data_IF_581372321966
#
_entry.id   IF_581372321966
#
_cell.length_a   1.000
_cell.length_b   1.000
_cell.length_c   1.000
_cell.angle_alpha   90.00
_cell.angle_beta   90.00
_cell.angle_gamma   90.00
#
_symmetry.space_group_name_H-M   'P 1'
#
loop_
_entity.id
_entity.type
_entity.pdbx_description
1 polymer ?
#
# COMPACT_ATOMS: atom_id res chain seq x y z
N UNK A 1 17.17 -15.48 2.73
CA UNK A 1 15.42 -14.77 2.47
C UNK A 1 16.34 -13.24 2.68
N UNK A 2 15.66 -12.05 2.17
CA UNK A 2 15.98 -10.81 2.56
C UNK A 2 15.10 -10.64 3.52
N UNK A 3 15.35 -9.54 4.61
CA UNK A 3 14.53 -8.87 5.55
C UNK A 3 13.16 -7.93 4.93
N UNK A 4 12.26 -8.01 5.12
CA UNK A 4 11.18 -6.85 4.55
C UNK A 4 10.36 -5.59 5.78
N UNK A 5 10.78 -4.83 5.17
CA UNK A 5 10.18 -3.85 6.13
C UNK A 5 8.96 -3.39 5.68
N UNK A 6 7.50 -3.34 6.87
CA UNK A 6 6.39 -2.99 6.40
C UNK A 6 5.74 -2.05 7.39
N UNK A 7 5.27 -0.75 6.27
CA UNK A 7 4.83 0.20 6.57
C UNK A 7 2.94 0.13 6.40
N UNK A 8 2.71 -0.33 8.49
CA UNK A 8 0.96 -1.38 8.20
C UNK A 8 0.46 -0.40 9.47
N UNK A 9 -0.80 -0.18 9.73
CA UNK A 9 -2.05 0.44 10.20
C UNK A 9 -2.76 1.11 10.14
N UNK A 10 -2.89 0.91 8.46
CA UNK A 10 -4.01 2.06 7.69
C UNK A 10 -4.62 1.20 6.52
N UNK A 11 -5.22 0.29 6.57
CA UNK A 11 -5.84 0.13 8.85
C UNK A 11 -4.96 -1.15 9.06
N UNK A 12 -5.33 -1.21 10.21
CA UNK A 12 -4.67 -2.39 11.08
C UNK A 12 -5.29 -4.21 10.38
N UNK A 13 -6.10 -3.94 10.10
CA UNK A 13 -7.47 -5.04 9.32
C UNK A 13 -6.49 -5.73 8.27
N UNK A 14 -6.18 -4.67 7.34
CA UNK A 14 -5.49 -4.94 6.00
C UNK A 14 -4.28 -5.52 6.24
N UNK A 15 -3.66 -5.16 7.39
CA UNK A 15 -2.21 -5.71 7.52
C UNK A 15 -1.98 -6.50 7.83
N UNK A 16 -3.04 -7.12 8.51
CA UNK A 16 -3.05 -8.70 8.89
C UNK A 16 -2.47 -9.59 7.60
N UNK A 17 -3.54 -9.24 6.71
CA UNK A 17 -3.50 -10.15 5.39
C UNK A 17 -2.16 -9.79 4.69
N UNK A 18 -1.47 -8.84 4.72
CA UNK A 18 -0.06 -8.82 4.21
C UNK A 18 0.35 -9.91 5.12
N UNK A 19 0.92 -9.85 6.73
CA UNK A 19 1.61 -10.85 7.51
C UNK A 19 1.37 -12.38 7.14
N UNK A 20 -0.13 -12.60 6.89
CA UNK A 20 -0.46 -14.03 6.75
C UNK A 20 -0.07 -14.35 5.55
N UNK A 21 -0.26 -13.40 3.95
CA UNK A 21 0.08 -14.23 2.89
C UNK A 21 1.55 -14.17 2.93
N UNK A 22 2.68 -12.95 2.91
CA UNK A 22 4.04 -12.86 3.19
C UNK A 22 4.47 -14.53 3.43
N UNK A 23 4.36 -14.88 4.52
CA UNK A 23 4.15 -16.06 5.91
C UNK A 23 3.94 -17.42 4.87
N UNK A 24 2.81 -17.63 4.39
CA UNK A 24 1.97 -18.41 3.15
C UNK A 24 2.73 -18.38 2.08
N UNK A 25 3.21 -17.40 1.65
CA UNK A 25 4.07 -17.87 0.37
C UNK A 25 5.30 -17.88 0.28
N UNK A 26 6.33 -17.58 2.01
CA UNK A 26 7.23 -18.30 1.99
C UNK A 26 7.04 -19.43 2.41
N UNK A 27 6.46 -20.20 3.19
CA UNK A 27 6.09 -21.68 3.32
C UNK A 27 5.68 -22.76 1.98
N UNK A 28 4.96 -22.01 1.42
CA UNK A 28 5.07 -22.55 -0.06
C UNK A 28 6.13 -22.82 -0.74
N UNK A 29 7.38 -22.02 -0.55
CA UNK A 29 8.46 -21.98 -1.94
C UNK A 29 9.62 -22.87 -0.72
N UNK A 30 9.61 -22.60 0.08
CA UNK A 30 10.80 -23.39 0.89
C UNK A 30 10.25 -24.53 1.78
N UNK A 31 8.81 -24.97 2.20
CA UNK A 31 8.55 -25.73 2.79
C UNK A 31 8.98 -25.72 4.35
N UNK A 32 8.42 -26.52 5.03
CA UNK A 32 8.81 -27.05 6.44
C UNK A 32 7.92 -26.15 7.28
N UNK A 33 8.53 -25.51 8.03
CA UNK A 33 8.09 -24.38 9.13
C UNK A 33 9.02 -22.96 9.21
N UNK A 34 9.80 -22.99 7.59
CA UNK A 34 9.87 -21.93 6.91
C UNK A 34 9.27 -20.68 7.39
N UNK A 35 9.11 -18.95 7.64
CA UNK A 35 8.34 -18.00 7.63
C UNK A 35 9.33 -17.03 7.32
N UNK A 36 8.22 -15.65 7.00
CA UNK A 36 8.93 -14.53 6.47
C UNK A 36 9.46 -13.79 7.25
N UNK A 37 10.68 -13.05 7.23
CA UNK A 37 11.76 -12.35 7.81
C UNK A 37 10.71 -10.89 8.02
N UNK A 38 10.28 -10.44 8.85
CA UNK A 38 9.48 -9.00 8.43
C UNK A 38 10.08 -8.16 9.83
N UNK A 39 10.11 -7.09 9.59
CA UNK A 39 10.08 -5.98 10.83
C UNK A 39 8.49 -5.01 10.28
N UNK A 40 7.42 -4.72 11.09
CA UNK A 40 6.28 -4.36 11.07
C UNK A 40 6.52 -2.80 12.02
N UNK A 41 6.50 -1.79 11.02
CA UNK A 41 6.01 -0.67 11.70
C UNK A 41 4.55 -0.29 11.21
N UNK A 42 3.42 -0.72 12.93
CA UNK A 42 1.98 -0.40 12.78
C UNK A 42 1.51 1.07 12.95
N UNK A 43 1.37 2.02 12.41
CA UNK A 43 0.66 3.11 12.95
C UNK A 43 -0.67 3.50 13.86
N UNK A 44 -0.69 4.61 14.48
CA UNK A 44 -2.36 5.17 14.58
C UNK A 44 -2.65 5.55 13.52
N UNK A 45 -3.83 4.66 13.15
CA UNK A 45 -4.49 5.44 11.78
C UNK A 45 -5.12 6.66 11.85
N UNK A 46 -5.62 6.61 13.22
CA UNK A 46 -6.62 7.83 13.24
C UNK A 46 -5.75 9.39 13.11
N UNK A 47 -4.67 9.10 13.22
CA UNK A 47 -3.27 10.37 12.61
C UNK A 47 -3.38 10.13 11.46
N UNK A 48 -2.86 9.71 10.78
CA UNK A 48 -2.82 9.18 8.91
C UNK A 48 -4.43 9.95 8.75
N UNK A 49 -5.48 9.09 8.89
CA UNK A 49 -6.83 9.52 8.54
C UNK A 49 -7.10 10.91 8.81
N UNK A 50 -7.04 11.51 9.79
CA UNK A 50 -7.04 12.71 9.99
C UNK A 50 -6.10 13.66 8.75
N UNK A 51 -4.89 13.89 8.22
CA UNK A 51 -4.19 13.85 7.65
C UNK A 51 -4.23 14.13 6.38
N UNK A 52 -4.94 12.50 6.23
CA UNK A 52 -5.60 12.17 4.57
C UNK A 52 -7.17 13.29 4.13
N UNK A 53 -7.79 13.60 5.24
CA UNK A 53 -9.10 14.20 5.25
C UNK A 53 -8.56 15.84 5.28
N UNK A 54 -7.36 15.73 5.69
CA UNK A 54 -6.98 17.74 5.53
C UNK A 54 -6.37 17.96 4.51
N UNK A 55 -6.16 16.55 3.71
CA UNK A 55 -5.50 17.13 2.16
C UNK A 55 -3.76 17.42 2.78
N UNK A 56 -3.15 16.80 4.18
CA UNK A 56 -1.70 17.33 4.53
C UNK A 56 -1.23 16.12 4.20
N UNK A 57 -0.74 15.74 2.61
CA UNK A 57 -0.22 14.30 2.44
C UNK A 57 1.32 14.85 2.92
N UNK A 58 2.17 16.04 2.77
CA UNK A 58 3.12 16.42 3.10
C UNK A 58 3.65 15.75 4.31
N UNK A 59 2.78 16.03 5.64
CA UNK A 59 3.24 15.64 6.77
C UNK A 59 3.07 14.24 7.13
N UNK A 60 1.45 13.59 5.89
CA UNK A 60 1.47 11.91 6.34
C UNK A 60 2.64 11.40 5.73
N UNK A 61 3.28 11.88 4.50
CA UNK A 61 4.41 11.35 3.87
C UNK A 61 6.23 11.34 5.08
N UNK A 62 5.91 12.55 5.50
CA UNK A 62 6.95 12.34 6.90
C UNK A 62 6.82 11.76 8.07
N UNK A 63 5.88 11.07 8.50
CA UNK A 63 5.49 10.50 9.30
C UNK A 63 6.07 8.95 8.90
N UNK A 64 5.83 9.01 7.47
CA UNK A 64 6.02 7.35 6.84
C UNK A 64 6.92 7.30 6.52
N UNK A 65 8.01 8.46 6.10
CA UNK A 65 9.32 8.88 5.94
C UNK A 65 9.99 8.02 7.21
N UNK A 66 9.64 8.77 8.15
CA UNK A 66 10.45 8.27 9.44
C UNK A 66 10.29 7.41 10.22
N UNK A 67 9.19 6.57 9.76
CA UNK A 67 8.77 5.04 10.04
C UNK A 67 9.99 4.32 9.01
N UNK A 68 9.95 4.66 8.04
CA UNK A 68 10.84 3.82 6.77
C UNK A 68 12.00 3.94 7.35
N UNK A 69 13.12 4.57 7.60
CA UNK A 69 14.02 5.07 8.03
C UNK A 69 14.53 4.12 9.32
N UNK A 70 13.26 4.32 10.12
CA UNK A 70 13.45 3.35 11.56
C UNK A 70 13.55 1.61 11.22
N UNK A 71 12.55 1.45 9.85
CA UNK A 71 13.03 -0.24 9.56
C UNK A 71 13.78 -0.46 8.61
N UNK A 72 14.68 0.33 8.08
CA UNK A 72 15.62 0.59 7.61
C UNK A 72 17.05 0.37 8.30
N UNK A 73 16.67 1.47 9.39
CA UNK A 73 17.79 0.78 10.94
C UNK A 73 18.07 -0.04 11.35
N UNK A 74 16.99 -0.68 11.67
CA UNK A 74 16.22 -2.18 12.22
C UNK A 74 17.02 -3.34 11.41
N UNK A 75 17.71 -3.23 9.72
CA UNK A 75 18.13 -3.89 9.26
C UNK A 75 17.00 -4.45 8.30
N UNK A 76 15.57 -3.84 7.86
CA UNK A 76 14.78 -4.28 6.61
C UNK A 76 15.50 -3.84 5.33
N UNK A 77 15.22 -4.66 4.07
CA UNK A 77 16.60 -4.07 3.00
C UNK A 77 15.42 -4.02 1.84
N UNK A 78 14.38 -3.96 1.87
CA UNK A 78 13.26 -3.08 1.11
C UNK A 78 11.95 -2.94 1.95
N UNK A 79 11.56 -1.69 1.39
CA UNK A 79 10.15 -1.08 1.89
C UNK A 79 9.24 -1.65 1.64
N UNK A 80 7.36 -2.07 2.38
CA UNK A 80 6.21 -1.81 1.43
C UNK A 80 5.46 -1.12 2.62
N UNK A 81 4.96 -0.13 1.57
CA UNK A 81 3.62 0.17 2.37
C UNK A 81 1.67 -0.63 2.30
N UNK A 82 1.78 -0.94 3.19
CA UNK A 82 0.45 -2.00 3.47
C UNK A 82 -0.77 -1.12 3.44
N UNK A 83 -0.90 -0.23 2.04
CA UNK A 83 -1.92 0.50 2.03
C UNK A 83 -1.74 1.59 0.70
N UNK A 84 -3.06 1.03 -0.10
CA UNK A 84 -3.49 1.58 -1.27
C UNK A 84 -3.02 3.60 -1.71
N UNK A 85 -3.95 4.25 -0.57
CA UNK A 85 -4.00 5.24 -0.77
C UNK A 85 -2.65 5.99 -0.43
N UNK A 86 -1.68 5.55 0.58
CA UNK A 86 -0.27 6.13 0.97
C UNK A 86 0.41 5.60 0.23
N UNK A 87 0.42 5.13 -0.94
CA UNK A 87 1.06 5.31 -2.07
C UNK A 87 1.33 6.59 -2.80
N UNK A 88 0.48 7.42 -2.86
CA UNK A 88 0.66 9.14 -2.68
C UNK A 88 2.00 9.73 -2.36
N UNK A 89 2.25 9.06 -1.07
CA UNK A 89 3.94 9.92 -0.78
C UNK A 89 4.49 8.85 -1.03
N UNK A 90 4.68 7.66 -1.69
CA UNK A 90 5.83 6.70 -1.67
C UNK A 90 6.97 7.29 -2.05
N UNK A 91 6.89 8.29 -3.40
CA UNK A 91 8.16 9.10 -3.69
C UNK A 91 8.67 9.65 -2.25
N UNK A 92 8.07 11.04 -1.20
CA UNK A 92 8.33 11.16 -0.09
C UNK A 92 9.33 9.79 0.65
N UNK A 93 8.64 8.92 0.97
CA UNK A 93 9.18 7.76 1.42
C UNK A 93 10.63 7.34 0.70
N UNK A 94 10.45 6.58 -0.27
CA UNK A 94 11.76 6.79 -1.08
C UNK A 94 12.69 7.38 -1.07
N UNK A 95 12.48 8.57 -0.89
CA UNK A 95 13.77 9.75 -0.77
C UNK A 95 14.20 9.53 0.98
N UNK A 96 13.58 8.89 1.45
CA UNK A 96 14.19 9.36 2.97
C UNK A 96 14.89 7.65 3.62
N UNK A 97 15.06 6.90 2.74
CA UNK A 97 15.73 5.68 2.54
C UNK A 97 16.59 5.16 1.28
N UNK A 98 17.04 4.37 1.67
CA UNK A 98 18.54 3.62 0.56
C UNK A 98 17.76 2.27 -0.12
N UNK A 99 17.34 1.34 0.91
CA UNK A 99 16.55 0.64 0.36
C UNK A 99 15.37 0.72 -0.61
N UNK A 100 15.03 -0.46 -1.26
CA UNK A 100 14.28 -0.18 -2.65
C UNK A 100 12.56 -0.33 -2.12
N UNK A 101 11.75 1.13 -2.20
CA UNK A 101 10.32 0.92 -1.75
C UNK A 101 9.71 0.24 -2.82
N UNK A 102 8.95 -0.66 -2.61
CA UNK A 102 7.87 -1.56 -3.14
C UNK A 102 6.48 -0.84 -3.84
N UNK A 103 6.36 -0.59 -4.83
CA UNK A 103 5.25 0.48 -5.23
C UNK A 103 4.17 -0.91 -5.61
N UNK A 104 3.33 -0.79 -4.90
CA UNK A 104 1.83 -1.88 -5.14
C UNK A 104 1.28 -1.39 -6.35
N UNK A 105 0.92 0.01 -7.15
CA UNK A 105 0.66 -0.03 -8.65
C UNK A 105 1.85 -1.17 -10.05
N UNK A 106 2.77 -1.22 -9.47
CA UNK A 106 3.57 -1.75 -10.00
C UNK A 106 3.54 -3.38 -9.95
N UNK A 107 3.69 -4.04 -8.79
CA UNK A 107 2.75 -5.05 -8.60
C UNK A 107 1.36 -5.84 -9.35
N UNK A 108 0.47 -4.79 -9.28
CA UNK A 108 -0.84 -4.87 -9.78
C UNK A 108 -0.81 -4.72 -11.25
N UNK A 109 0.21 -4.05 -11.65
CA UNK A 109 0.13 -3.53 -13.29
C UNK A 109 0.68 -4.73 -13.98
N UNK A 110 1.57 -5.48 -13.63
CA UNK A 110 2.25 -6.57 -13.96
C UNK A 110 1.70 -7.76 -14.00
N UNK A 111 0.43 -8.57 -12.78
CA UNK A 111 -0.23 -9.18 -12.26
C UNK A 111 -1.92 -9.19 -13.69
N UNK A 112 -2.18 -7.38 -13.85
CA UNK A 112 -3.01 -7.58 -14.92
C UNK A 112 -3.18 -7.52 -16.37
N UNK A 113 -1.40 -7.73 -16.71
CA UNK A 113 -0.97 -8.09 -18.40
C UNK A 113 -0.73 -9.19 -18.08
N UNK A 114 -0.45 -9.78 -17.02
CA UNK A 114 -0.07 -11.46 -17.21
C UNK A 114 -1.45 -12.10 -17.24
N UNK A 115 -2.36 -11.34 -16.47
CA UNK A 115 -3.59 -11.85 -17.06
C UNK A 115 -4.44 -11.92 -18.76
N UNK A 116 -3.62 -11.45 -19.50
CA UNK A 116 -3.87 -11.02 -20.66
C UNK A 116 -4.78 -9.51 -20.55
N UNK A 117 -5.17 -9.00 -19.39
CA UNK A 117 -6.05 -7.77 -19.24
C UNK A 117 -5.00 -6.65 -19.58
N UNK A 118 -6.07 -5.27 -19.96
CA UNK A 118 -5.13 -3.64 -19.99
C UNK A 118 -6.79 -3.08 -19.21
N UNK A 119 -7.58 -3.09 -19.16
CA UNK A 119 -8.66 -2.06 -18.62
C UNK A 119 -9.28 -2.68 -17.18
N UNK A 120 -8.81 -2.76 -16.61
CA UNK A 120 -9.46 -3.01 -14.99
C UNK A 120 -10.68 -2.57 -14.11
N UNK A 121 -11.48 -2.67 -13.77
CA UNK A 121 -12.70 -1.76 -13.15
C UNK A 121 -11.52 -1.36 -11.51
N UNK A 122 -11.07 -0.06 -11.28
CA UNK A 122 -10.77 0.18 -9.53
C UNK A 122 -11.53 0.62 -8.95
N UNK A 123 -11.38 -0.20 -8.06
CA UNK A 123 -12.45 0.24 -6.60
C UNK A 123 -11.43 0.49 -5.67
N UNK A 124 -11.46 1.44 -5.18
CA UNK A 124 -10.33 1.98 -3.55
C UNK A 124 -11.20 2.90 -3.29
N UNK A 125 -10.59 3.36 -2.26
CA UNK A 125 -10.73 5.21 -1.95
C UNK A 125 -11.14 6.11 -3.01
N UNK A 126 -12.00 7.24 -2.76
CA UNK A 126 -12.08 8.37 -3.47
C UNK A 126 -10.26 8.64 -3.93
N UNK A 127 -9.70 9.22 -2.92
CA UNK A 127 -8.29 9.16 -3.54
C UNK A 127 -7.07 8.63 -4.11
N UNK A 128 -7.68 7.18 -4.55
CA UNK A 128 -6.94 6.35 -5.06
C UNK A 128 -7.26 5.85 -6.68
N UNK A 129 -9.06 6.63 -6.90
CA UNK A 129 -9.87 6.44 -7.73
C UNK A 129 -9.43 7.98 -8.75
N UNK A 130 -9.79 8.81 -7.76
CA UNK A 130 -9.68 10.42 -8.61
C UNK A 130 -8.35 10.95 -8.64
N UNK A 131 -7.30 10.78 -7.84
CA UNK A 131 -5.52 11.30 -7.52
C UNK A 131 -4.98 10.46 -9.22
N UNK A 132 -3.89 10.94 -9.27
CA UNK A 132 -3.26 10.38 -10.34
C UNK A 132 -2.18 9.47 -10.04
N UNK A 133 -1.48 9.40 -9.13
CA UNK A 133 -0.33 9.02 -8.76
C UNK A 133 -0.84 7.25 -9.01
N UNK A 134 -1.53 6.24 -8.63
CA UNK A 134 -1.83 5.28 -8.72
C UNK A 134 -2.52 5.23 -10.28
N UNK A 135 -3.47 5.94 -10.96
CA UNK A 135 -3.92 5.14 -12.18
C UNK A 135 -2.71 5.82 -13.28
N UNK A 136 -2.26 7.03 -13.15
CA UNK A 136 -1.31 7.18 -14.34
C UNK A 136 0.17 6.26 -13.94
N UNK A 137 0.58 5.98 -12.72
CA UNK A 137 1.34 4.94 -12.47
C UNK A 137 1.16 3.63 -13.26
N UNK A 138 -0.26 2.94 -13.58
CA UNK A 138 -0.74 1.82 -13.63
C UNK A 138 -0.78 1.98 -15.59
N UNK A 139 -1.14 3.43 -15.88
CA UNK A 139 -1.36 4.10 -17.41
C UNK A 139 0.07 3.81 -17.98
N UNK A 140 1.33 4.41 -17.59
CA UNK A 140 2.80 4.18 -17.36
C UNK A 140 3.12 3.10 -18.03
N UNK A 141 2.44 1.86 -17.60
CA UNK A 141 2.57 0.78 -18.02
C UNK A 141 1.68 -0.35 -18.48
N UNK A 142 1.12 0.76 -19.60
CA UNK A 142 -0.35 -0.14 -20.59
C UNK A 142 -1.38 -0.59 -19.47
N UNK A 143 -1.63 0.14 -18.73
CA UNK A 143 -3.07 -0.64 -17.89
C UNK A 143 -3.88 0.39 -17.50
N UNK A 144 -5.10 0.69 -18.15
CA UNK A 144 -5.91 1.76 -18.35
C UNK A 144 -7.13 1.45 -17.44
N UNK A 145 -6.66 1.88 -15.84
CA UNK A 145 -7.87 1.46 -15.03
C UNK A 145 -9.03 2.56 -15.32
N UNK A 146 -10.10 2.15 -15.35
CA UNK A 146 -11.54 2.37 -15.22
C UNK A 146 -11.90 2.93 -13.72
N UNK A 147 -12.80 4.03 -13.71
CA UNK A 147 -13.55 3.99 -11.67
C UNK A 147 -14.77 4.28 -12.41
N UNK A 148 -15.57 4.01 -11.07
CA UNK A 148 -16.66 3.93 -11.28
C UNK A 148 -17.69 5.30 -11.32
N UNK A 149 -19.06 5.67 -11.64
CA UNK A 149 -19.23 7.00 -11.51
C UNK A 149 -19.30 7.73 -9.79
N UNK A 150 -19.29 9.10 -10.05
CA UNK A 150 -18.82 9.57 -8.54
C UNK A 150 -19.81 9.39 -7.44
N UNK A 151 -21.17 9.17 -8.19
CA UNK A 151 -22.18 8.34 -6.72
C UNK A 151 -21.56 7.19 -6.12
N UNK A 152 -21.04 6.53 -6.78
CA UNK A 152 -20.65 5.06 -6.55
C UNK A 152 -19.22 4.88 -5.51
N UNK A 153 -17.93 6.48 -6.39
CA UNK A 153 -17.13 6.64 -5.68
C UNK A 153 -17.45 7.03 -4.19
N UNK A 154 -18.14 7.83 -4.14
CA UNK A 154 -18.65 8.40 -2.93
C UNK A 154 -18.93 7.03 -1.75
N UNK A 155 -19.93 6.46 -2.19
CA UNK A 155 -20.14 5.11 -1.26
C UNK A 155 -19.42 4.12 -0.81
N UNK A 156 -17.87 4.03 -2.00
CA UNK A 156 -17.21 3.13 -2.22
C UNK A 156 -16.20 3.63 -0.67
N UNK A 157 -15.90 5.19 -0.80
CA UNK A 157 -14.89 5.70 0.27
C UNK A 157 -15.82 5.73 1.26
N UNK A 158 -16.95 5.81 1.56
CA UNK A 158 -17.89 5.51 2.83
C UNK A 158 -18.07 4.14 3.61
N UNK A 159 -18.15 3.36 2.82
CA UNK A 159 -17.52 1.74 3.53
C UNK A 159 -16.81 1.55 3.77
N UNK A 160 -15.22 2.10 3.16
CA UNK A 160 -13.87 1.59 3.43
C UNK A 160 -14.05 2.00 4.90
N UNK A 161 -14.50 3.40 5.51
CA UNK A 161 -13.98 4.23 6.34
C UNK A 161 -14.73 3.82 7.33
N UNK A 162 -15.96 3.81 7.21
CA UNK A 162 -17.00 3.63 7.92
C UNK A 162 -17.36 2.30 8.57
N UNK A 163 -17.19 1.19 7.51
CA UNK A 163 -17.12 -0.39 8.08
C UNK A 163 -16.18 -1.01 8.33
N UNK A 164 -15.18 -1.09 7.14
CA UNK A 164 -14.11 -1.54 6.67
C UNK A 164 -12.96 -1.67 7.66
N UNK A 165 -12.98 -0.44 7.80
CA UNK A 165 -11.56 0.08 8.50
C UNK A 165 -12.49 -0.41 10.05
N UNK A 166 -13.06 -0.37 10.60
CA UNK A 166 -13.60 -0.77 12.20
C UNK A 166 -13.58 -1.84 12.67
N UNK A 167 -12.98 -3.14 12.05
CA UNK A 167 -12.87 -4.18 12.40
C UNK A 167 -13.68 -5.08 11.99
#
# INVERSE_FOLDING_TARGET
>A
MKTLGLLGGMSAESTTLYYAELNRLVRERLGGLHSAQLLLWSVDFAGIAALQAAGDWDQAGAVLADAAKQLEGAGAQAILICANTMHLVADQVQAAVSVPVIHIADATANAVKAAGCSRPLLLATKFTMEKDFYRGRLAAQGVEAVVPEQADRDRLHAIIYDELCQG
#
